data_IF_430923141629
#
_entry.id   IF_430923141629
#
_cell.length_a   1.000
_cell.length_b   1.000
_cell.length_c   1.000
_cell.angle_alpha   90.00
_cell.angle_beta   90.00
_cell.angle_gamma   90.00
#
_symmetry.space_group_name_H-M   'P 1'
#
loop_
_entity.id
_entity.type
_entity.pdbx_description
1 polymer ?
#
# COMPACT_ATOMS: atom_id res chain seq x y z
N UNK A 1 18.01 18.71 -24.06
CA UNK A 1 16.83 17.72 -25.42
C UNK A 1 16.38 16.82 -24.10
N UNK A 2 14.98 16.65 -23.84
CA UNK A 2 15.02 15.71 -22.53
C UNK A 2 15.14 14.04 -23.58
N UNK A 3 15.62 12.77 -23.55
CA UNK A 3 15.66 11.95 -23.62
C UNK A 3 14.70 11.42 -22.75
N UNK A 4 13.76 11.17 -23.78
CA UNK A 4 12.28 9.78 -23.26
C UNK A 4 13.28 8.46 -22.54
N UNK A 5 13.26 9.19 -20.93
CA UNK A 5 13.27 7.42 -19.99
C UNK A 5 12.90 6.17 -20.53
N UNK A 6 13.36 5.22 -20.13
CA UNK A 6 12.36 3.98 -20.37
C UNK A 6 11.31 3.73 -19.49
N UNK A 7 10.47 3.40 -19.84
CA UNK A 7 9.38 3.20 -19.39
C UNK A 7 9.19 1.54 -18.67
N UNK A 8 9.53 0.85 -17.38
CA UNK A 8 9.96 -0.44 -16.84
C UNK A 8 8.31 -1.19 -16.99
N UNK A 9 7.76 -1.28 -17.91
CA UNK A 9 6.24 -1.72 -18.13
C UNK A 9 6.63 -3.27 -18.63
N UNK A 10 7.44 -4.08 -18.91
CA UNK A 10 7.69 -5.45 -19.20
C UNK A 10 8.34 -5.51 -18.24
N UNK A 11 8.45 -6.83 -17.38
CA UNK A 11 9.09 -7.44 -16.89
C UNK A 11 10.44 -8.60 -17.20
N UNK A 12 11.17 -8.97 -17.04
CA UNK A 12 12.64 -9.72 -17.13
C UNK A 12 11.77 -10.96 -16.01
N UNK A 13 11.54 -12.26 -16.28
CA UNK A 13 11.62 -13.50 -15.63
C UNK A 13 12.02 -14.55 -15.95
N UNK A 14 12.35 -15.87 -15.35
CA UNK A 14 12.90 -16.71 -15.81
C UNK A 14 12.01 -18.09 -15.86
N UNK A 15 11.57 -18.59 -16.88
CA UNK A 15 10.89 -19.23 -16.43
C UNK A 15 11.85 -20.88 -16.73
N UNK A 16 11.06 -22.34 -16.42
CA UNK A 16 12.09 -23.41 -16.09
C UNK A 16 13.65 -22.64 -14.71
N UNK A 17 13.16 -22.52 -13.91
CA UNK A 17 14.50 -22.10 -13.08
C UNK A 17 14.94 -20.96 -12.30
N UNK A 18 15.06 -20.11 -13.18
CA UNK A 18 15.83 -19.07 -13.67
C UNK A 18 15.57 -17.70 -12.82
N UNK A 19 13.83 -18.08 -12.09
CA UNK A 19 13.94 -16.65 -11.28
C UNK A 19 13.61 -17.74 -10.24
N UNK A 20 13.39 -17.19 -8.79
CA UNK A 20 13.19 -17.53 -7.24
C UNK A 20 11.89 -16.55 -6.24
N UNK A 21 11.07 -16.82 -6.26
CA UNK A 21 9.49 -16.46 -5.57
C UNK A 21 8.79 -16.52 -6.82
N UNK A 22 7.45 -16.33 -6.64
CA UNK A 22 6.30 -16.16 -7.15
C UNK A 22 6.20 -14.48 -8.22
N UNK A 23 6.61 -13.28 -7.61
CA UNK A 23 6.69 -12.45 -7.70
C UNK A 23 7.76 -11.61 -8.62
N UNK A 24 7.33 -10.44 -10.28
CA UNK A 24 8.29 -10.39 -11.10
C UNK A 24 8.84 -9.13 -10.73
N UNK A 25 9.80 -8.45 -11.20
CA UNK A 25 10.88 -7.43 -10.71
C UNK A 25 9.97 -5.60 -11.31
N UNK A 26 8.90 -6.02 -12.66
CA UNK A 26 8.26 -4.41 -13.06
C UNK A 26 7.06 -4.83 -12.87
N UNK A 27 6.09 -4.06 -13.28
CA UNK A 27 4.77 -3.42 -13.53
C UNK A 27 3.93 -3.65 -11.97
N UNK A 28 2.61 -4.19 -11.80
CA UNK A 28 1.77 -5.07 -10.57
C UNK A 28 2.68 -5.16 -9.75
N UNK A 29 3.33 -6.70 -10.33
CA UNK A 29 3.99 -7.36 -9.23
C UNK A 29 5.21 -6.83 -8.26
N UNK A 30 5.55 -6.22 -9.22
CA UNK A 30 6.81 -5.16 -8.01
C UNK A 30 6.20 -4.41 -7.16
N UNK A 31 4.86 -4.11 -6.88
CA UNK A 31 4.18 -3.12 -5.92
C UNK A 31 4.07 -3.98 -5.00
N UNK A 32 2.98 -5.03 -5.31
CA UNK A 32 2.50 -6.48 -4.81
C UNK A 32 4.31 -6.42 -3.67
N UNK A 33 5.09 -6.90 -3.80
CA UNK A 33 6.82 -7.49 -3.24
C UNK A 33 6.70 -6.42 -2.21
N UNK A 34 6.71 -4.93 -2.75
CA UNK A 34 7.14 -4.33 -1.69
C UNK A 34 6.12 -3.42 -0.93
N UNK A 35 4.29 -3.87 -1.40
CA UNK A 35 3.51 -3.68 -0.28
C UNK A 35 3.14 -4.44 0.47
N UNK A 36 2.13 -4.34 1.43
CA UNK A 36 0.93 -5.62 2.00
C UNK A 36 -0.40 -4.78 1.96
N UNK A 37 -1.18 -5.92 1.58
CA UNK A 37 -2.95 -5.49 1.33
C UNK A 37 -2.79 -5.43 2.75
N UNK A 38 -4.06 -4.78 3.42
CA UNK A 38 -4.38 -4.47 4.69
C UNK A 38 -6.04 -3.83 4.48
N UNK A 39 -6.79 -4.86 5.41
CA UNK A 39 -8.25 -4.37 5.10
C UNK A 39 -8.71 -4.41 5.64
N UNK A 40 -9.58 -3.37 6.19
CA UNK A 40 -10.11 -1.82 6.80
C UNK A 40 -11.55 -2.59 6.87
N UNK A 41 -12.39 -2.72 8.11
CA UNK A 41 -13.53 -2.76 8.05
C UNK A 41 -13.67 -1.50 9.21
N UNK A 42 -14.70 -0.25 9.19
CA UNK A 42 -15.02 0.57 10.01
C UNK A 42 -16.64 0.08 10.24
N UNK A 43 -17.22 0.78 11.64
CA UNK A 43 -18.34 0.91 11.89
C UNK A 43 -18.49 1.60 12.58
N UNK A 44 -19.65 2.70 11.94
CA UNK A 44 -19.87 3.88 12.79
C UNK A 44 -21.37 3.32 13.54
N UNK A 45 -21.38 3.45 15.16
CA UNK A 45 -22.86 3.44 15.52
C UNK A 45 -22.81 4.92 15.42
N UNK A 46 -24.96 4.94 15.31
CA UNK A 46 -25.15 6.05 15.66
C UNK A 46 -25.31 6.31 17.15
N UNK A 47 -24.13 7.75 17.40
CA UNK A 47 -24.23 7.61 18.98
C UNK A 47 -23.26 9.20 18.93
N UNK A 48 -23.73 9.99 18.83
CA UNK A 48 -23.30 11.30 19.43
C UNK A 48 -24.61 11.64 19.96
N UNK A 49 -25.21 11.52 21.20
CA UNK A 49 -26.46 12.36 21.66
C UNK A 49 -25.80 12.88 22.83
N UNK A 50 -24.92 12.72 23.33
CA UNK A 50 -24.35 13.85 24.81
C UNK A 50 -22.73 14.37 24.30
N UNK A 51 -22.60 15.41 23.86
CA UNK A 51 -21.75 16.51 23.64
C UNK A 51 -20.10 15.82 23.09
N UNK A 52 -19.65 16.53 22.52
CA UNK A 52 -17.77 16.42 22.59
C UNK A 52 -17.10 16.12 23.37
N UNK A 53 -17.03 14.49 23.72
CA UNK A 53 -16.00 14.95 25.23
C UNK A 53 -14.17 14.83 24.64
N UNK A 54 -13.73 15.57 25.16
CA UNK A 54 -12.37 16.32 24.93
C UNK A 54 -11.77 15.95 25.92
N UNK A 55 -10.87 14.99 26.10
CA UNK A 55 -9.42 15.17 27.50
C UNK A 55 -9.15 16.26 26.82
N UNK A 56 -8.86 17.40 27.79
CA UNK A 56 -7.90 18.50 27.71
C UNK A 56 -6.96 18.80 29.07
N UNK A 57 -5.93 18.53 29.32
CA UNK A 57 -4.84 18.74 30.07
C UNK A 57 -4.96 20.07 30.53
N UNK A 58 -5.69 20.56 31.89
CA UNK A 58 -5.01 21.59 32.42
C UNK A 58 -3.56 21.15 33.74
N UNK A 59 -2.84 22.35 33.22
CA UNK A 59 -1.83 22.34 34.09
C UNK A 59 -2.44 23.12 35.81
N UNK A 60 -1.84 22.30 36.72
CA UNK A 60 -2.33 22.47 37.80
C UNK A 60 -0.94 23.57 38.80
#
# INVERSE_FOLDING_TARGET
MPIPVPVAYHTFGGWKRSGFGDLNQHGPAAIQFYTKVKTVTSRWPSGIKDGAEFVIPTMS
#
